data_IF_699462201922
#
_entry.id   IF_699462201922
#
_cell.length_a   1.000
_cell.length_b   1.000
_cell.length_c   1.000
_cell.angle_alpha   90.00
_cell.angle_beta   90.00
_cell.angle_gamma   90.00
#
_symmetry.space_group_name_H-M   'P 1'
#
loop_
_entity.id
_entity.type
_entity.pdbx_description
1 polymer ?
#
# COMPACT_ATOMS: atom_id res chain seq x y z
N UNK A 1 31.93 10.65 -34.57
CA UNK A 1 30.39 10.08 -34.60
C UNK A 1 30.84 8.46 -33.63
N UNK A 2 32.19 8.19 -33.73
CA UNK A 2 31.85 6.59 -32.62
C UNK A 2 31.69 6.91 -31.30
N UNK A 3 31.93 8.15 -30.73
CA UNK A 3 31.62 8.82 -29.17
C UNK A 3 29.82 8.53 -28.80
N UNK A 4 29.37 9.22 -29.72
CA UNK A 4 28.48 9.68 -30.10
C UNK A 4 27.21 8.06 -29.89
N UNK A 5 27.82 7.40 -30.60
CA UNK A 5 27.32 6.00 -30.70
C UNK A 5 26.98 5.10 -29.37
N UNK A 6 28.34 5.31 -28.74
CA UNK A 6 28.83 4.82 -27.74
C UNK A 6 28.33 5.29 -26.81
N UNK A 7 27.90 6.55 -26.28
CA UNK A 7 27.33 7.51 -25.27
C UNK A 7 25.53 6.66 -25.31
N UNK A 8 24.94 6.60 -26.89
CA UNK A 8 23.53 5.84 -27.05
C UNK A 8 23.26 4.57 -26.55
N UNK A 9 24.58 3.71 -26.75
CA UNK A 9 23.95 2.55 -26.20
C UNK A 9 24.35 2.09 -24.88
N UNK A 10 25.27 3.31 -23.63
CA UNK A 10 25.13 3.25 -22.73
C UNK A 10 23.58 3.82 -21.91
N UNK A 11 23.45 4.65 -22.33
CA UNK A 11 22.12 5.49 -22.54
C UNK A 11 21.20 4.69 -22.47
N UNK A 12 20.86 3.15 -23.19
CA UNK A 12 19.88 2.89 -23.74
C UNK A 12 20.05 1.49 -22.79
N UNK A 13 20.60 1.06 -22.09
CA UNK A 13 20.95 0.51 -20.84
C UNK A 13 20.50 0.96 -19.50
N UNK A 14 21.45 2.30 -19.51
CA UNK A 14 21.22 2.66 -17.84
C UNK A 14 19.73 3.60 -17.54
N UNK A 15 19.13 4.12 -18.17
CA UNK A 15 17.54 4.53 -18.03
C UNK A 15 16.80 3.68 -17.80
N UNK A 16 16.40 2.59 -18.32
CA UNK A 16 15.39 1.43 -17.83
C UNK A 16 16.21 0.81 -16.35
N UNK A 17 17.65 0.78 -15.80
CA UNK A 17 17.81 0.11 -15.26
C UNK A 17 17.78 1.71 -13.69
N UNK A 18 17.74 2.81 -14.26
CA UNK A 18 17.72 3.78 -13.18
C UNK A 18 16.21 4.00 -12.75
N UNK A 19 15.25 3.66 -13.67
CA UNK A 19 13.98 3.76 -13.39
C UNK A 19 13.40 2.54 -12.45
N UNK A 20 14.01 1.45 -12.50
CA UNK A 20 13.66 0.20 -11.74
C UNK A 20 14.01 1.04 -9.87
N UNK A 21 15.42 1.22 -10.49
CA UNK A 21 15.99 1.57 -9.09
C UNK A 21 15.33 2.48 -8.10
N UNK A 22 14.24 3.28 -9.02
CA UNK A 22 13.98 4.72 -7.86
C UNK A 22 12.24 3.92 -7.84
N UNK A 23 11.94 3.31 -8.58
CA UNK A 23 10.53 2.55 -8.23
C UNK A 23 11.17 1.89 -6.47
N UNK A 24 11.93 0.97 -6.59
CA UNK A 24 12.64 0.46 -5.73
C UNK A 24 12.58 1.09 -4.15
N UNK A 25 13.40 2.84 -4.09
CA UNK A 25 12.98 3.78 -3.24
C UNK A 25 11.86 4.09 -2.91
N UNK A 26 10.84 3.77 -3.59
CA UNK A 26 9.29 4.57 -3.53
C UNK A 26 8.38 3.66 -2.60
N UNK A 27 8.45 2.22 -3.20
CA UNK A 27 7.96 1.18 -2.46
C UNK A 27 7.80 1.10 -0.94
N UNK A 28 8.74 1.17 -0.58
CA UNK A 28 8.76 1.32 1.19
C UNK A 28 8.03 2.02 1.71
N UNK A 29 7.80 3.72 1.32
CA UNK A 29 6.73 4.29 1.63
C UNK A 29 5.23 3.79 1.97
N UNK A 30 4.66 2.75 0.96
CA UNK A 30 3.82 2.02 1.36
C UNK A 30 4.10 0.74 2.50
N UNK A 31 5.16 0.69 2.43
CA UNK A 31 5.00 -0.76 3.21
C UNK A 31 5.01 0.19 4.77
N UNK A 32 5.96 0.64 5.04
CA UNK A 32 6.21 1.31 6.30
C UNK A 32 4.73 2.10 6.44
N UNK A 33 4.32 2.66 5.76
CA UNK A 33 2.78 3.13 6.27
C UNK A 33 1.92 2.23 6.67
N UNK A 34 1.44 1.34 6.19
CA UNK A 34 0.75 0.15 6.05
C UNK A 34 1.40 -0.37 7.44
N UNK A 35 2.44 -0.77 7.61
CA UNK A 35 2.44 -1.62 9.40
C UNK A 35 2.28 -0.47 10.04
N UNK A 36 2.04 0.54 9.98
CA UNK A 36 2.28 1.74 11.04
C UNK A 36 0.60 1.81 11.20
N UNK A 37 -0.26 1.75 9.89
CA UNK A 37 -1.33 1.95 10.24
C UNK A 37 -1.92 0.64 10.79
N UNK A 38 -1.49 -0.61 10.67
CA UNK A 38 -1.89 -2.00 11.37
C UNK A 38 -1.82 -2.25 12.69
N UNK A 39 -0.44 -1.18 13.10
CA UNK A 39 -0.17 -0.90 14.70
C UNK A 39 -1.36 -0.15 15.38
N UNK A 40 -1.74 1.01 14.84
CA UNK A 40 -2.56 1.92 15.31
C UNK A 40 -3.99 1.29 15.15
N UNK A 41 -4.49 0.22 14.21
CA UNK A 41 -5.83 -0.58 14.36
C UNK A 41 -5.92 -1.71 15.27
N UNK A 42 -4.38 -2.11 15.58
CA UNK A 42 -4.93 -3.09 16.85
C UNK A 42 -4.87 -2.19 17.93
N UNK A 43 -4.32 -1.37 18.09
CA UNK A 43 -4.28 0.17 19.66
C UNK A 43 -6.21 0.39 19.11
N UNK A 44 -6.53 0.93 18.14
CA UNK A 44 -7.97 1.10 18.76
C UNK A 44 -8.87 0.14 18.85
N UNK A 45 -9.07 -1.53 18.36
CA UNK A 45 -9.02 -2.74 18.67
C UNK A 45 -9.25 -2.98 20.00
N UNK A 46 -7.98 -2.74 20.81
CA UNK A 46 -8.11 -2.87 22.18
C UNK A 46 -8.88 -1.96 23.39
N UNK A 47 -8.88 -0.81 22.62
CA UNK A 47 -9.93 0.54 23.27
C UNK A 47 -11.51 0.30 22.97
N UNK A 48 -12.19 -0.44 21.66
CA UNK A 48 -13.47 -0.41 21.02
C UNK A 48 -14.09 -1.73 21.11
N UNK A 49 -12.95 -2.93 20.67
CA UNK A 49 -13.04 -4.23 20.38
C UNK A 49 -13.71 -4.47 19.51
N UNK A 50 -13.60 -3.68 18.35
CA UNK A 50 -13.97 -3.75 17.15
C UNK A 50 -12.90 -2.50 16.48
N UNK A 51 -13.11 -2.91 14.76
CA UNK A 51 -12.47 -1.85 13.97
C UNK A 51 -12.75 -0.55 13.27
N UNK A 52 -14.06 -0.32 14.02
CA UNK A 52 -15.22 0.66 13.29
C UNK A 52 -16.71 0.29 12.98
N UNK A 53 -17.32 1.08 12.80
CA UNK A 53 -18.88 0.83 12.94
C UNK A 53 -19.20 0.86 11.59
N UNK A 54 -18.49 0.82 10.44
CA UNK A 54 -18.98 1.19 8.93
C UNK A 54 -18.55 0.16 7.86
N UNK A 55 -18.51 0.13 6.91
CA UNK A 55 -17.74 -1.00 5.81
C UNK A 55 -16.97 -0.16 4.66
N UNK A 56 -17.03 1.13 4.81
CA UNK A 56 -16.84 2.31 4.69
C UNK A 56 -15.37 3.02 5.01
N UNK A 57 -15.13 2.89 6.25
CA UNK A 57 -14.32 3.43 7.19
C UNK A 57 -13.46 2.74 8.21
N UNK A 58 -12.77 2.76 8.54
CA UNK A 58 -11.74 2.55 9.81
C UNK A 58 -12.18 3.23 10.83
N UNK A 59 -12.07 2.90 12.60
CA UNK A 59 -11.27 3.54 13.44
C UNK A 59 -12.70 4.88 13.49
N UNK A 60 -13.49 4.62 12.90
CA UNK A 60 -14.55 5.75 12.63
C UNK A 60 -15.53 6.47 14.34
N UNK A 61 -14.85 6.03 15.04
CA UNK A 61 -15.67 6.23 16.57
C UNK A 61 -15.30 7.98 17.12
N UNK A 62 -16.02 8.70 17.21
CA UNK A 62 -16.16 9.78 17.07
C UNK A 62 -15.52 10.38 18.61
N UNK A 63 -15.32 9.71 19.57
CA UNK A 63 -14.58 9.60 20.91
C UNK A 63 -12.90 8.96 20.78
N UNK A 64 -12.89 8.61 18.89
CA UNK A 64 -11.42 8.60 19.08
C UNK A 64 -10.80 9.49 17.97
N UNK A 65 -10.83 10.43 17.82
CA UNK A 65 -10.43 11.69 16.79
C UNK A 65 -9.07 11.75 16.24
N UNK A 66 -8.13 11.13 17.25
CA UNK A 66 -6.83 11.23 16.77
C UNK A 66 -6.09 9.87 15.96
N UNK A 67 -7.58 8.43 15.94
CA UNK A 67 -7.39 7.35 15.39
C UNK A 67 -7.86 7.89 13.79
N UNK A 68 -8.64 8.79 13.67
CA UNK A 68 -9.76 8.71 12.66
C UNK A 68 -8.55 9.37 10.83
N UNK A 69 -7.38 10.03 11.34
CA UNK A 69 -6.75 10.51 10.79
C UNK A 69 -5.65 9.76 9.95
N UNK A 70 -6.26 8.77 9.23
CA UNK A 70 -5.18 7.96 8.17
C UNK A 70 -4.89 9.16 7.14
N UNK A 71 -3.59 9.63 6.65
CA UNK A 71 -3.47 10.13 5.67
C UNK A 71 -3.51 9.63 4.55
N UNK A 72 -4.53 10.75 3.83
CA UNK A 72 -5.01 10.34 2.85
C UNK A 72 -4.05 10.15 1.48
N UNK A 73 -3.33 10.63 1.23
CA UNK A 73 -1.99 10.68 0.43
C UNK A 73 -0.48 11.27 1.62
N UNK A 74 0.53 10.56 1.24
CA UNK A 74 1.90 10.93 1.93
C UNK A 74 2.54 11.26 -0.10
N UNK A 75 3.42 10.80 -0.08
CA UNK A 75 4.24 11.66 -0.96
C UNK A 75 3.45 10.87 -2.53
N UNK A 76 4.21 9.36 -2.63
CA UNK A 76 3.51 8.77 -3.63
C UNK A 76 2.52 7.70 -3.61
N UNK A 77 1.99 7.96 -2.41
CA UNK A 77 0.75 6.66 -2.06
C UNK A 77 -0.79 7.35 -1.45
N UNK A 78 -1.84 7.03 -1.64
CA UNK A 78 -3.07 7.80 -1.03
C UNK A 78 -3.33 6.32 -0.04
N UNK A 79 -3.93 6.19 0.93
CA UNK A 79 -4.55 5.39 1.75
C UNK A 79 -5.75 5.45 1.95
N UNK A 80 -6.21 4.16 1.98
CA UNK A 80 -7.90 3.85 2.55
C UNK A 80 -8.13 2.48 3.46
N UNK A 81 -9.00 2.76 4.44
CA UNK A 81 -9.41 2.00 5.18
C UNK A 81 -10.65 1.09 5.15
N UNK A 82 -10.78 0.24 5.03
CA UNK A 82 -12.43 -0.30 5.17
C UNK A 82 -12.72 -1.33 6.23
N UNK A 83 -13.11 -1.45 6.89
CA UNK A 83 -13.94 -2.22 7.95
C UNK A 83 -14.82 -3.38 7.10
N UNK A 84 -14.79 -4.19 8.37
CA UNK A 84 -15.79 -5.51 8.20
C UNK A 84 -16.03 -5.90 6.21
N UNK A 85 -14.34 -5.91 6.17
CA UNK A 85 -14.23 -6.58 4.75
C UNK A 85 -14.19 -8.44 4.60
N UNK A 86 -14.08 -8.36 5.55
CA UNK A 86 -14.73 -10.64 5.73
C UNK A 86 -15.75 -10.67 5.33
N UNK A 87 -16.41 -11.44 4.47
CA UNK A 87 -17.58 -12.23 4.42
C UNK A 87 -18.31 -12.92 5.87
N UNK A 88 -19.54 -12.40 6.27
CA UNK A 88 -20.03 -12.80 7.41
C UNK A 88 -19.40 -12.17 8.90
N UNK A 89 -18.65 -10.86 8.52
CA UNK A 89 -18.31 -10.44 9.95
C UNK A 89 -19.19 -9.43 10.66
N UNK A 90 -20.25 -9.84 10.98
CA UNK A 90 -21.42 -8.90 11.55
C UNK A 90 -20.57 -7.98 12.92
N UNK A 91 -19.60 -8.38 13.24
CA UNK A 91 -19.52 -7.77 14.79
C UNK A 91 -17.69 -7.24 14.25
N UNK A 92 -17.56 -6.55 13.38
CA UNK A 92 -16.17 -5.64 12.88
C UNK A 92 -15.03 -5.88 13.28
N UNK A 93 -14.82 -7.58 12.76
CA UNK A 93 -13.61 -7.71 13.47
C UNK A 93 -12.85 -7.61 11.99
N UNK A 94 -13.02 -7.84 11.39
CA UNK A 94 -11.81 -7.20 10.31
C UNK A 94 -11.92 -5.72 9.71
N UNK A 95 -10.45 -5.68 9.17
CA UNK A 95 -10.29 -4.81 8.19
C UNK A 95 -9.41 -4.64 6.98
N UNK A 96 -8.83 -4.10 6.10
CA UNK A 96 -8.38 -4.09 4.76
C UNK A 96 -7.70 -2.39 4.63
N UNK A 97 -6.71 -2.33 5.02
CA UNK A 97 -5.78 -1.23 4.38
C UNK A 97 -5.39 -1.28 3.24
N UNK A 98 -5.67 -0.32 2.07
CA UNK A 98 -5.10 -0.48 1.44
C UNK A 98 -4.20 0.86 0.41
N UNK A 99 -2.95 1.15 0.45
CA UNK A 99 -2.06 1.66 -0.28
C UNK A 99 -1.85 1.71 -1.91
N UNK A 100 -2.68 2.98 -2.46
CA UNK A 100 -2.50 2.97 -3.75
C UNK A 100 -1.71 4.60 -4.60
N UNK A 101 -0.29 3.47 -5.32
CA UNK A 101 0.36 4.52 -5.69
C UNK A 101 -0.22 5.80 -6.79
N UNK A 102 -0.31 7.17 -6.15
CA UNK A 102 -0.97 8.14 -7.10
C UNK A 102 0.49 8.99 -7.30
N UNK A 103 0.99 8.89 -7.39
CA UNK A 103 2.20 9.97 -8.03
C UNK A 103 3.62 8.85 -7.91
N UNK A 104 4.47 9.52 -8.77
CA UNK A 104 6.05 9.55 -9.09
C UNK A 104 6.10 8.21 -10.08
N UNK A 105 6.61 7.03 -10.10
CA UNK A 105 7.04 5.83 -10.58
C UNK A 105 5.99 5.03 -10.09
N UNK A 106 4.80 5.19 -8.64
CA UNK A 106 3.87 4.35 -8.13
C UNK A 106 2.73 4.19 -8.50
N UNK A 107 2.08 5.11 -9.79
CA UNK A 107 1.37 5.11 -10.43
C UNK A 107 1.34 3.22 -10.96
N UNK A 108 -0.26 2.35 -11.00
CA UNK A 108 -0.15 1.44 -11.08
C UNK A 108 0.35 0.26 -10.06
N UNK A 109 0.59 0.63 -9.06
CA UNK A 109 0.96 -0.33 -7.78
C UNK A 109 0.03 0.11 -6.45
N UNK A 110 -0.91 -1.47 -5.96
CA UNK A 110 -1.13 -1.43 -5.06
C UNK A 110 -1.24 -2.45 -4.03
N UNK A 111 -1.57 -2.09 -2.82
CA UNK A 111 -0.65 -2.92 -1.64
C UNK A 111 -1.63 -2.87 -0.91
N UNK A 112 -2.11 -4.51 -0.25
CA UNK A 112 -3.18 -4.12 1.06
C UNK A 112 -2.46 -5.04 2.13
N UNK A 113 -3.50 -4.72 2.90
CA UNK A 113 -2.43 -5.34 4.59
C UNK A 113 -4.01 -5.58 5.53
N UNK A 114 -3.93 -6.58 6.11
CA UNK A 114 -5.50 -7.28 6.80
C UNK A 114 -4.67 -6.98 8.49
N UNK A 115 -6.23 -7.78 9.23
CA UNK A 115 -6.02 -7.59 10.53
C UNK A 115 -5.34 -9.14 11.00
N UNK A 116 -4.80 -9.91 10.12
CA UNK A 116 -4.15 -11.02 10.15
C UNK A 116 -3.05 -10.76 9.91
N UNK A 117 -2.20 -9.48 9.36
CA UNK A 117 -1.01 -9.05 8.66
C UNK A 117 -0.71 -9.97 7.40
N UNK A 118 -2.08 -10.23 6.75
CA UNK A 118 -1.50 -10.79 5.48
C UNK A 118 -1.49 -9.57 4.15
N UNK A 119 -0.47 -9.89 3.60
CA UNK A 119 0.29 -8.89 2.95
C UNK A 119 -0.09 -9.37 1.17
N UNK A 120 -0.64 -8.49 0.30
CA UNK A 120 -1.63 -9.03 -0.76
C UNK A 120 -0.92 -7.72 -1.67
N UNK A 121 -0.60 -7.74 -3.10
CA UNK A 121 -0.23 -7.12 -3.80
C UNK A 121 -1.61 -6.97 -4.82
N UNK A 122 -2.20 -5.92 -5.14
CA UNK A 122 -3.76 -5.79 -5.68
C UNK A 122 -3.18 -5.23 -7.45
N UNK A 123 -2.02 -4.31 -7.41
CA UNK A 123 -1.72 -3.76 -8.51
C UNK A 123 -0.43 -3.67 -8.56
N UNK A 124 0.66 -4.08 -9.91
CA UNK A 124 2.11 -4.50 -10.13
C UNK A 124 1.72 -3.87 -11.40
N UNK A 125 2.71 -3.07 -11.77
CA UNK A 125 3.38 -2.18 -12.94
C UNK A 125 2.10 -1.83 -13.52
N UNK A 126 0.87 -1.51 -13.20
CA UNK A 126 -0.17 -1.38 -14.13
C UNK A 126 -1.32 -2.80 -14.36
N UNK A 127 -0.82 -3.79 -14.24
CA UNK A 127 -1.58 -4.75 -13.93
C UNK A 127 -2.13 -5.20 -12.55
N UNK A 128 -3.54 -6.12 -12.75
CA UNK A 128 -4.05 -6.36 -11.56
C UNK A 128 -3.15 -8.03 -11.39
N UNK A 129 -3.28 -8.43 -9.68
CA UNK A 129 -1.92 -9.37 -9.04
C UNK A 129 -2.82 -9.77 -8.10
N UNK A 130 -2.97 -11.05 -7.57
CA UNK A 130 -3.58 -11.95 -6.28
C UNK A 130 -2.55 -12.71 -5.83
N UNK A 131 -1.16 -11.81 -5.64
CA UNK A 131 0.19 -12.43 -4.82
C UNK A 131 -0.27 -11.92 -3.64
N UNK A 132 0.02 -13.33 -2.66
CA UNK A 132 -0.26 -12.82 -0.94
C UNK A 132 1.23 -12.70 -0.75
N UNK A 133 1.75 -12.12 -1.06
CA UNK A 133 3.18 -10.34 -0.78
C UNK A 133 2.86 -9.75 -1.65
N UNK A 134 3.86 -8.28 -0.81
CA UNK A 134 4.33 -7.56 -1.23
C UNK A 134 5.40 -7.38 -2.16
N UNK A 135 4.83 -7.44 -3.84
CA UNK A 135 5.62 -7.31 -4.78
C UNK A 135 6.61 -6.23 -4.71
N UNK A 136 8.30 -6.08 -5.05
CA UNK A 136 8.91 -5.11 -5.33
C UNK A 136 9.72 -5.55 -6.66
N UNK A 137 10.18 -6.57 -6.82
CA UNK A 137 11.13 -6.78 -8.27
C UNK A 137 10.45 -7.79 -9.43
N UNK A 138 9.84 -8.94 -8.76
CA UNK A 138 8.87 -9.26 -9.94
C UNK A 138 7.36 -9.55 -9.99
N UNK A 139 6.82 -10.44 -10.71
CA UNK A 139 5.44 -10.57 -10.41
C UNK A 139 5.15 -11.47 -9.23
N UNK A 140 6.44 -12.39 -8.80
CA UNK A 140 6.35 -13.70 -8.11
C UNK A 140 6.64 -13.51 -6.44
N UNK A 141 6.10 -13.60 -5.39
CA UNK A 141 6.00 -13.90 -4.39
C UNK A 141 7.20 -14.65 -4.22
#
# INVERSE_FOLDING_TARGET
MIVVAIIGILAAVALPAYNEYVRRGQQPEAFNALALYRSKMEQYYQDNRNYGSATTACADNAAASSWNTFPTTIKYFSFNCLANTKAGDSKQQSYTITATGVAGSMGGYAYTINENGDRTTTKFKGADSTAQCWLTKSATC
#
